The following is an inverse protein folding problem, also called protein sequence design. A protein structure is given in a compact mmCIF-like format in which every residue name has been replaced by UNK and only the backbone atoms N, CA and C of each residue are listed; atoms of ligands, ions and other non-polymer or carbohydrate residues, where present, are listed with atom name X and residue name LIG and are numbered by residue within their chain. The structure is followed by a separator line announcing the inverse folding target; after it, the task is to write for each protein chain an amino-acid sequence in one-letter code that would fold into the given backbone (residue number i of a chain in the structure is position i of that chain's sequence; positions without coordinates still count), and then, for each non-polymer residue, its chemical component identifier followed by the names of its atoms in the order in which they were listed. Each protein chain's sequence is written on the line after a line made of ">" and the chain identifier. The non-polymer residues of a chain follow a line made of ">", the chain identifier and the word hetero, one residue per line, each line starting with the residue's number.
data_IF_062640439247
#
_entry.id   IF_062640439247
#
_cell.length_a   1.000
_cell.length_b   1.000
_cell.length_c   1.000
_cell.angle_alpha   90.00
_cell.angle_beta   90.00
_cell.angle_gamma   90.00
#
_symmetry.space_group_name_H-M   'P 1'
#
loop_
_entity.id
_entity.type
_entity.pdbx_description
1 polymer ?
#
# COMPACT_ATOMS: atom_id res chain seq x y z
N UNK A 1 -7.40 -4.47 -18.66
CA UNK A 1 -5.85 -3.58 -18.42
C UNK A 1 -5.43 -4.34 -17.48
N UNK A 2 -4.11 -4.71 -18.12
CA UNK A 2 -3.04 -5.47 -16.57
C UNK A 2 -3.60 -4.75 -15.50
N UNK A 3 -2.76 -5.98 -14.75
CA UNK A 3 -2.49 -5.20 -13.20
C UNK A 3 -1.41 -4.02 -13.27
N UNK A 4 -0.83 -4.14 -13.61
CA UNK A 4 0.64 -3.57 -13.43
C UNK A 4 0.04 -1.95 -13.88
N UNK A 5 -0.40 -1.80 -14.99
CA UNK A 5 -1.18 -0.85 -15.41
C UNK A 5 -1.91 0.17 -14.40
N UNK A 6 -3.19 -0.99 -13.38
CA UNK A 6 -3.90 -0.30 -12.37
C UNK A 6 -3.02 0.07 -11.29
N UNK A 7 -2.34 -0.87 -11.04
CA UNK A 7 -0.59 -0.07 -9.55
C UNK A 7 -0.29 1.02 -10.36
N UNK A 8 0.22 0.91 -11.50
CA UNK A 8 0.92 2.19 -12.02
C UNK A 8 -0.01 3.35 -11.69
N UNK A 9 -1.10 3.40 -12.35
CA UNK A 9 -2.02 4.26 -12.11
C UNK A 9 -2.01 4.79 -11.14
N UNK A 10 -2.68 3.74 -9.79
CA UNK A 10 -2.94 4.03 -7.89
C UNK A 10 -1.43 4.74 -7.99
N UNK A 11 -0.39 4.36 -8.21
CA UNK A 11 1.03 4.92 -7.60
C UNK A 11 1.21 6.70 -8.45
N UNK A 12 0.44 6.59 -9.68
CA UNK A 12 0.59 8.15 -10.17
C UNK A 12 -0.44 9.10 -9.53
N UNK A 13 -1.40 8.63 -9.30
CA UNK A 13 -2.54 9.40 -8.81
C UNK A 13 -2.51 9.82 -7.26
N UNK A 14 -1.67 9.09 -6.40
CA UNK A 14 -1.76 9.11 -5.01
C UNK A 14 -0.20 9.52 -4.83
N UNK A 15 0.72 10.56 -4.37
CA UNK A 15 1.69 10.97 -4.18
C UNK A 15 2.60 10.18 -2.58
N UNK A 16 1.27 9.48 -1.77
CA UNK A 16 1.65 9.09 -0.57
C UNK A 16 0.49 7.67 -1.31
N UNK A 17 0.93 6.26 -0.98
CA UNK A 17 0.20 5.36 -1.08
C UNK A 17 0.66 4.69 -0.16
N UNK A 18 -0.56 3.42 0.38
CA UNK A 18 -0.12 2.28 1.48
C UNK A 18 -0.99 1.54 1.03
N UNK A 19 -0.61 0.22 0.53
CA UNK A 19 -1.05 -0.64 0.22
C UNK A 19 -1.33 -1.77 1.80
N UNK A 20 -2.06 -2.03 2.38
CA UNK A 20 -2.68 -2.77 3.70
C UNK A 20 -3.33 -3.84 3.50
N UNK A 21 -3.20 -4.45 4.92
CA UNK A 21 -4.36 -5.52 5.48
C UNK A 21 -5.21 -4.78 5.80
N UNK A 22 -6.36 -4.08 5.43
CA UNK A 22 -7.70 -3.54 6.35
C UNK A 22 -8.12 -2.23 5.74
N UNK A 23 -8.30 -1.17 6.97
CA UNK A 23 -8.17 -0.10 6.26
C UNK A 23 -7.50 0.73 7.59
N UNK A 24 -6.99 2.00 7.01
CA UNK A 24 -5.92 2.43 8.14
C UNK A 24 -7.15 3.12 9.79
N UNK A 25 -8.43 3.18 9.79
CA UNK A 25 -9.17 3.21 10.74
C UNK A 25 -9.22 1.54 11.35
N UNK A 26 -9.47 0.64 10.72
CA UNK A 26 -9.96 -0.64 11.03
C UNK A 26 -9.08 -1.62 10.26
N UNK A 27 -7.46 -1.23 10.78
CA UNK A 27 -6.22 -2.55 10.41
C UNK A 27 -6.75 -3.46 10.61
N UNK A 28 -6.28 -4.32 9.72
CA UNK A 28 -6.29 -5.92 10.00
C UNK A 28 -5.40 -7.14 10.18
N UNK A 29 -4.11 -6.50 10.19
CA UNK A 29 -2.57 -6.74 11.19
C UNK A 29 -1.60 -5.88 11.34
N UNK A 30 -1.06 -6.12 12.73
CA UNK A 30 -0.47 -5.63 13.34
C UNK A 30 0.59 -4.45 12.73
N UNK A 31 0.81 -5.53 11.73
CA UNK A 31 2.11 -4.66 10.83
C UNK A 31 1.45 -3.31 9.91
N UNK A 32 0.33 -3.63 9.44
CA UNK A 32 -0.23 -2.59 8.62
C UNK A 32 -0.64 -1.81 9.95
N UNK A 33 -1.21 -1.89 11.24
CA UNK A 33 -1.37 -0.74 12.48
C UNK A 33 -0.48 -0.51 12.81
N UNK A 34 0.91 -0.62 12.76
CA UNK A 34 2.35 -0.11 13.04
C UNK A 34 2.94 0.95 12.10
N UNK A 35 2.45 0.32 10.31
CA UNK A 35 2.98 1.95 9.41
C UNK A 35 1.77 2.96 9.69
N UNK A 36 0.08 2.44 9.62
CA UNK A 36 -0.57 3.70 9.68
C UNK A 36 -0.33 4.74 11.18
N UNK A 37 0.17 4.18 12.22
CA UNK A 37 0.46 4.85 13.34
C UNK A 37 1.96 5.37 13.24
N UNK A 38 2.28 5.22 12.60
CA UNK A 38 4.16 5.94 12.22
C UNK A 38 3.68 7.08 11.27
N UNK A 39 2.60 6.86 9.87
CA UNK A 39 2.38 7.61 9.26
C UNK A 39 1.14 9.07 9.60
N UNK A 40 0.78 8.52 10.55
CA UNK A 40 -0.77 9.52 11.36
C UNK A 40 0.49 9.64 12.37
N UNK A 41 1.48 9.78 13.12
CA UNK A 41 2.70 10.40 14.14
C UNK A 41 3.14 11.55 13.44
N UNK A 42 3.62 11.41 11.99
CA UNK A 42 4.31 12.52 11.44
C UNK A 42 3.86 13.62 10.67
N UNK A 43 2.08 13.11 10.92
CA UNK A 43 0.96 14.02 9.95
C UNK A 43 1.38 13.96 8.70
N UNK A 44 1.44 12.94 7.79
CA UNK A 44 1.58 12.75 6.63
C UNK A 44 0.01 12.08 6.06
N UNK A 45 -0.31 13.34 4.84
CA UNK A 45 -1.60 12.69 4.48
C UNK A 45 -1.16 11.72 3.24
N UNK A 46 -1.97 10.27 3.04
CA UNK A 46 -1.71 9.33 2.29
C UNK A 46 -3.24 8.93 1.99
N UNK A 47 -3.51 8.20 0.63
CA UNK A 47 -4.08 7.15 0.33
C UNK A 47 -4.19 5.66 0.88
N UNK A 48 -5.13 4.72 0.71
CA UNK A 48 -4.70 3.58 0.98
C UNK A 48 -5.64 2.56 0.05
N UNK A 49 -4.70 1.43 -0.30
CA UNK A 49 -5.88 0.06 -0.89
C UNK A 49 -5.33 -0.95 -0.12
N UNK A 50 -6.82 -1.50 -0.20
CA UNK A 50 -6.82 -2.39 1.13
C UNK A 50 -6.70 -3.53 0.14
N UNK A 51 -5.87 -4.57 0.03
CA UNK A 51 -5.27 -5.49 -0.43
C UNK A 51 -6.67 -7.08 -0.46
N UNK A 52 -7.29 -6.88 0.87
CA UNK A 52 -8.10 -8.05 0.80
C UNK A 52 -9.49 -7.61 0.08
N UNK A 53 -9.61 -6.68 -0.45
CA UNK A 53 -10.59 -6.00 -0.87
C UNK A 53 -10.25 -6.47 -3.03
N UNK A 54 -8.96 -6.65 -2.96
CA UNK A 54 -8.78 -6.86 -4.49
C UNK A 54 -7.52 -7.76 -4.80
N UNK A 55 -7.44 -8.87 -5.13
CA UNK A 55 -6.86 -10.24 -4.84
C UNK A 55 -5.80 -10.40 -6.13
N UNK A 56 -6.14 -9.48 -7.28
CA UNK A 56 -5.72 -9.45 -8.66
C UNK A 56 -4.24 -8.20 -7.99
N UNK A 57 -4.72 -7.15 -7.09
CA UNK A 57 -3.71 -6.11 -6.92
C UNK A 57 -2.83 -6.75 -5.92
N UNK A 58 -2.99 -7.97 -5.48
CA UNK A 58 -2.32 -8.25 -3.96
C UNK A 58 -1.51 -8.90 -4.53
N UNK A 59 -1.73 -10.04 -5.33
CA UNK A 59 -0.82 -11.22 -6.23
C UNK A 59 0.23 -9.89 -7.26
N UNK A 60 -0.43 -9.28 -8.17
CA UNK A 60 0.49 -8.12 -8.58
C UNK A 60 1.11 -7.22 -8.11
N UNK A 61 1.39 -7.10 -7.29
CA UNK A 61 2.12 -5.70 -6.47
C UNK A 61 2.79 -6.73 -5.88
N UNK A 62 2.82 -7.91 -5.55
CA UNK A 62 4.38 -8.81 -5.27
C UNK A 62 5.22 -9.16 -6.01
N UNK A 63 4.64 -9.15 -7.37
CA UNK A 63 5.39 -9.03 -8.74
C UNK A 63 6.21 -8.17 -9.00
N UNK A 64 5.82 -6.95 -9.01
CA UNK A 64 5.61 -5.42 -9.66
C UNK A 64 7.17 -5.02 -8.68
N UNK A 65 6.62 -4.91 -7.57
CA UNK A 65 7.51 -4.08 -6.58
C UNK A 65 8.54 -5.42 -6.20
N UNK A 66 8.99 -6.50 -6.28
CA UNK A 66 10.00 -7.42 -6.67
C UNK A 66 9.73 -7.13 -5.18
N UNK A 67 8.65 -7.51 -3.90
CA UNK A 67 8.50 -7.95 -2.31
C UNK A 67 7.25 -8.27 -1.90
N UNK A 68 7.76 -9.25 -1.02
CA UNK A 68 6.80 -10.59 -1.11
C UNK A 68 5.68 -9.81 -0.06
N UNK A 69 5.57 -9.37 0.96
CA UNK A 69 4.99 -9.10 2.35
C UNK A 69 4.00 -7.74 1.84
N UNK A 70 3.06 -7.49 2.97
CA UNK A 70 2.70 -6.21 3.14
C UNK A 70 2.33 -5.87 4.78
N UNK A 71 2.68 -4.75 5.28
CA UNK A 71 2.12 -3.82 4.44
C UNK A 71 3.21 -3.31 3.44
N UNK A 72 2.67 -2.36 2.18
CA UNK A 72 3.83 -2.09 1.58
C UNK A 72 3.38 0.13 1.11
N UNK A 73 4.58 0.54 1.54
CA UNK A 73 4.37 2.05 1.57
C UNK A 73 4.89 2.55 0.20
N UNK A 74 4.23 3.39 -0.59
CA UNK A 74 4.64 3.90 -1.71
C UNK A 74 4.62 5.30 -1.59
N UNK A 75 6.40 6.18 -2.15
CA UNK A 75 6.13 7.41 -1.93
C UNK A 75 6.47 7.86 -3.73
N UNK A 76 6.03 9.03 -4.10
CA UNK A 76 6.10 9.74 -5.32
C UNK A 76 5.91 8.01 -6.71
N UNK A 77 5.72 7.15 -6.34
CA UNK A 77 5.98 5.75 -7.18
C UNK A 77 6.77 5.19 -7.25
N UNK A 78 7.59 5.17 -5.70
CA UNK A 78 8.83 4.35 -5.54
C UNK A 78 8.40 3.63 -3.86
N UNK A 79 9.04 2.21 -4.34
CA UNK A 79 8.81 1.75 -3.24
C UNK A 79 9.38 1.66 -2.24
N UNK A 80 9.22 2.66 -1.08
CA UNK A 80 10.41 2.88 0.52
C UNK A 80 10.24 1.59 1.22
N UNK A 81 9.18 0.50 1.12
CA UNK A 81 9.17 -0.36 1.97
C UNK A 81 7.72 -0.90 2.56
N UNK A 82 8.20 -1.92 3.71
CA UNK A 82 7.25 -2.25 4.60
C UNK A 82 7.65 -2.57 6.21
N UNK A 83 6.43 -3.14 6.94
CA UNK A 83 6.79 -3.28 8.07
C UNK A 83 7.10 -4.85 8.41
#
# INVERSE_FOLDING_TARGET
>A
MDVNERIGKQLESYPVLLYMKGTPDFPQCGFSAQTVAALRAVGAEFAFVNIFEDPEIREGLKVYSNWPTFPQLYVNGELIGGC
#
